data_IF_808516968704
#
_entry.id   IF_808516968704
#
_cell.length_a   1.000
_cell.length_b   1.000
_cell.length_c   1.000
_cell.angle_alpha   90.00
_cell.angle_beta   90.00
_cell.angle_gamma   90.00
#
_symmetry.space_group_name_H-M   'P 1'
#
loop_
_entity.id
_entity.type
_entity.pdbx_description
1 polymer ?
#
# COMPACT_ATOMS: atom_id res chain seq x y z
N UNK A 1 -11.19 -16.27 -0.22
CA UNK A 1 -10.15 -15.02 -0.57
C UNK A 1 -10.34 -14.36 -0.19
N UNK A 2 -9.82 -12.94 -0.10
CA UNK A 2 -9.08 -11.96 0.68
C UNK A 2 -10.13 -10.91 0.41
N UNK A 3 -10.81 -10.29 1.15
CA UNK A 3 -12.19 -9.46 0.79
C UNK A 3 -12.11 -8.40 1.74
N UNK A 4 -12.59 -7.53 1.35
CA UNK A 4 -12.00 -5.83 2.18
C UNK A 4 -10.79 -5.41 2.06
N UNK A 5 -10.28 -5.60 1.24
CA UNK A 5 -8.81 -5.29 1.25
C UNK A 5 -8.85 -3.56 1.67
N UNK A 6 -8.19 -2.84 2.27
CA UNK A 6 -7.71 -1.88 2.58
C UNK A 6 -6.56 -1.11 3.09
N UNK A 7 -6.30 0.19 2.25
CA UNK A 7 -4.56 0.78 2.76
C UNK A 7 -4.83 2.09 3.75
N UNK A 8 -4.89 1.82 4.89
CA UNK A 8 -4.61 2.78 6.03
C UNK A 8 -2.94 4.06 5.91
N UNK A 9 -2.98 4.98 6.18
CA UNK A 9 -1.95 5.24 6.00
C UNK A 9 -1.82 6.25 7.74
N UNK A 10 -0.87 6.31 8.33
CA UNK A 10 -0.24 7.11 9.59
C UNK A 10 1.07 7.63 9.57
N UNK A 11 0.73 9.07 9.89
CA UNK A 11 -0.17 9.83 10.47
C UNK A 11 -1.67 10.19 9.38
N UNK A 12 -1.42 10.30 8.26
CA UNK A 12 -2.04 10.40 7.29
C UNK A 12 -1.79 10.43 5.69
N UNK A 13 -2.88 10.43 4.45
CA UNK A 13 -2.31 10.66 3.50
C UNK A 13 -1.79 11.33 2.54
N UNK A 14 -2.01 12.39 3.25
CA UNK A 14 -1.45 13.64 3.56
C UNK A 14 -0.33 14.25 4.01
N UNK A 15 0.81 14.03 3.49
CA UNK A 15 1.98 14.56 4.43
C UNK A 15 2.98 15.10 3.50
N UNK A 16 3.96 15.95 5.08
CA UNK A 16 4.73 16.79 4.61
C UNK A 16 5.77 16.46 3.51
N UNK A 17 6.46 17.25 2.83
CA UNK A 17 7.89 16.85 2.64
C UNK A 17 9.09 16.57 3.60
N UNK A 18 9.85 15.55 3.60
CA UNK A 18 10.50 15.45 4.90
C UNK A 18 10.18 14.72 5.96
N UNK A 19 8.83 14.68 5.88
CA UNK A 19 8.23 13.76 6.88
C UNK A 19 8.20 12.24 6.70
N UNK A 20 8.08 11.10 8.08
CA UNK A 20 7.33 9.79 7.63
C UNK A 20 6.04 9.55 7.47
N UNK A 21 5.42 8.89 7.23
CA UNK A 21 4.35 8.03 6.67
C UNK A 21 4.58 6.30 6.51
N UNK A 22 3.70 5.77 7.28
CA UNK A 22 3.55 4.39 7.15
C UNK A 22 2.09 3.81 6.77
N UNK A 23 1.80 3.44 5.20
CA UNK A 23 1.18 2.78 4.44
C UNK A 23 0.61 1.22 5.22
N UNK A 24 -0.37 0.84 5.79
CA UNK A 24 -0.78 -0.31 6.48
C UNK A 24 -1.92 -1.11 5.21
N UNK A 25 -1.67 -1.94 4.88
CA UNK A 25 -2.65 -3.23 4.36
C UNK A 25 -3.51 -3.68 5.39
N UNK A 26 -4.54 -4.11 4.96
CA UNK A 26 -5.35 -4.64 5.67
C UNK A 26 -6.28 -5.63 4.81
N UNK A 27 -6.69 -6.82 5.04
CA UNK A 27 -7.74 -7.75 4.32
C UNK A 27 -8.62 -8.41 5.02
N UNK A 28 -9.49 -9.13 5.25
CA UNK A 28 -10.54 -9.81 5.87
C UNK A 28 -10.00 -11.17 5.18
N UNK A 29 -9.65 -12.42 5.39
CA UNK A 29 -9.48 -14.03 4.81
C UNK A 29 -9.84 -14.74 5.54
N UNK A 30 -10.29 -15.42 4.88
CA UNK A 30 -10.34 -17.34 5.52
C UNK A 30 -9.87 -18.32 4.09
N UNK A 31 -8.75 -18.80 4.18
CA UNK A 31 -7.80 -18.89 5.13
C UNK A 31 -7.28 -17.15 5.24
N UNK A 32 -6.02 -17.13 6.56
CA UNK A 32 -5.49 -16.25 6.36
C UNK A 32 -4.81 -15.49 5.28
N UNK A 33 -4.28 -14.15 5.02
CA UNK A 33 -3.84 -13.70 3.91
C UNK A 33 -2.10 -14.35 3.92
N UNK A 34 -1.75 -15.16 2.72
CA UNK A 34 -0.68 -15.65 2.66
C UNK A 34 0.28 -14.43 2.33
N UNK A 35 0.30 -13.62 1.60
CA UNK A 35 1.13 -12.29 1.27
C UNK A 35 0.47 -11.23 0.91
N UNK A 36 0.90 -10.43 1.77
CA UNK A 36 0.83 -8.61 0.65
C UNK A 36 1.69 -8.00 0.57
N UNK A 37 1.55 -7.65 -1.39
CA UNK A 37 2.58 -7.65 -2.37
C UNK A 37 1.87 -5.73 -2.18
N UNK A 38 3.44 -4.92 -2.22
CA UNK A 38 2.83 -3.42 -2.50
C UNK A 38 3.51 -2.90 -3.73
N UNK A 39 2.81 -2.32 -4.35
CA UNK A 39 3.05 -1.79 -6.07
C UNK A 39 2.83 0.14 -6.05
N UNK A 40 3.58 0.52 -6.59
CA UNK A 40 3.40 2.14 -6.58
C UNK A 40 3.24 1.81 -8.91
N UNK A 41 1.92 2.58 -8.35
CA UNK A 41 1.79 3.01 -10.41
C UNK A 41 2.38 4.07 -11.02
N UNK A 42 3.74 4.15 -11.64
CA UNK A 42 4.98 5.08 -12.82
C UNK A 42 4.15 4.55 -13.73
N UNK A 43 3.78 5.65 -14.31
CA UNK A 43 3.84 5.57 -16.18
C UNK A 43 2.50 4.62 -16.52
N UNK A 44 1.70 4.33 -15.92
CA UNK A 44 0.76 3.53 -16.59
C UNK A 44 1.05 1.89 -15.87
N UNK A 45 2.59 1.68 -15.40
CA UNK A 45 2.42 -0.02 -15.08
C UNK A 45 2.61 0.25 -13.37
N UNK A 46 2.08 -1.27 -13.03
CA UNK A 46 2.43 -1.17 -11.45
C UNK A 46 3.90 -1.78 -11.24
N UNK A 47 4.60 -1.10 -10.62
CA UNK A 47 6.18 -1.41 -10.55
C UNK A 47 5.64 -2.29 -8.91
N UNK A 48 6.40 -3.36 -8.26
CA UNK A 48 6.68 -4.02 -7.24
C UNK A 48 7.63 -2.97 -6.41
N UNK A 49 6.73 -2.34 -5.20
CA UNK A 49 8.01 -2.01 -4.18
C UNK A 49 8.44 -3.30 -3.16
N UNK A 50 7.74 -3.85 -2.51
CA UNK A 50 8.27 -4.93 -1.38
C UNK A 50 6.79 -5.58 -1.17
N UNK A 51 7.10 -6.57 -0.02
CA UNK A 51 6.46 -8.13 0.20
C UNK A 51 6.08 -7.46 1.80
N UNK A 52 4.93 -7.15 1.94
CA UNK A 52 4.81 -7.12 3.81
C UNK A 52 3.25 -6.37 3.88
N UNK A 53 3.15 -6.23 5.47
CA UNK A 53 1.54 -5.80 5.84
C UNK A 53 1.42 -4.28 5.88
N UNK A 54 2.98 -3.46 5.56
CA UNK A 54 3.26 -2.58 5.90
C UNK A 54 4.61 -1.75 5.31
N UNK A 55 3.98 -0.78 4.62
CA UNK A 55 4.76 -0.19 3.72
C UNK A 55 5.82 1.28 4.42
N UNK A 56 6.87 1.65 4.88
CA UNK A 56 7.24 2.61 5.59
C UNK A 56 8.28 3.56 4.68
N UNK A 57 7.30 5.04 4.53
CA UNK A 57 9.10 6.35 4.43
C UNK A 57 8.97 6.85 5.46
N UNK A 58 10.59 6.68 5.43
CA UNK A 58 11.12 7.55 6.56
C UNK A 58 11.56 8.99 6.33
N UNK A 59 11.33 9.43 5.21
CA UNK A 59 11.29 10.32 4.57
C UNK A 59 10.83 11.01 3.26
N UNK A 60 9.92 11.53 3.32
CA UNK A 60 9.29 11.42 2.21
C UNK A 60 10.00 12.53 1.48
N UNK A 61 9.55 12.75 0.05
CA UNK A 61 9.55 14.04 -0.82
C UNK A 61 9.00 13.99 -2.09
N UNK A 62 9.08 15.02 -2.94
CA UNK A 62 7.55 15.07 -4.12
C UNK A 62 7.79 13.61 -4.87
N UNK A 63 8.93 13.36 -5.02
CA UNK A 63 8.81 12.01 -6.24
C UNK A 63 8.58 10.49 -5.42
N UNK A 64 7.94 10.81 -3.75
CA UNK A 64 7.26 9.57 -3.27
C UNK A 64 5.62 9.86 -3.90
N UNK A 65 5.02 11.16 -3.99
CA UNK A 65 3.84 11.78 -4.68
C UNK A 65 3.31 10.34 -5.60
N UNK A 66 1.92 9.91 -5.54
CA UNK A 66 1.15 9.02 -6.21
C UNK A 66 0.34 7.87 -6.14
N UNK A 67 -0.10 6.80 -6.44
CA UNK A 67 -0.63 5.66 -5.89
C UNK A 67 0.09 4.82 -5.93
N UNK A 68 -0.58 3.89 -4.63
CA UNK A 68 0.16 3.05 -3.97
C UNK A 68 -1.05 1.76 -3.58
N UNK A 69 -0.72 0.56 -4.72
CA UNK A 69 -1.23 -0.33 -4.29
C UNK A 69 -1.35 -1.64 -3.54
N UNK A 70 -2.03 -1.81 -2.66
CA UNK A 70 -1.77 -3.46 -1.73
C UNK A 70 -2.46 -4.58 -2.90
N UNK A 71 -1.86 -5.90 -2.71
CA UNK A 71 -2.34 -6.80 -2.79
C UNK A 71 -2.27 -7.51 -2.16
N UNK A 72 -3.88 -7.97 -1.42
CA UNK A 72 -3.57 -9.31 -0.65
C UNK A 72 -4.16 -10.37 -1.22
N UNK A 73 -3.51 -11.41 -0.86
CA UNK A 73 -3.04 -12.70 -1.70
C UNK A 73 -3.52 -14.13 -0.94
N UNK A 74 -4.49 -15.18 -0.65
CA UNK A 74 -4.63 -16.07 -0.36
C UNK A 74 -4.58 -17.31 -1.07
N UNK A 75 -4.59 -18.57 -0.50
CA UNK A 75 -5.32 -20.00 -1.82
C UNK A 75 -6.14 -19.83 -2.64
N UNK A 76 -6.84 -19.20 -2.07
CA UNK A 76 -8.11 -19.05 -2.71
C UNK A 76 -8.43 -17.90 -3.74
N UNK A 77 -7.55 -16.73 -4.06
CA UNK A 77 -7.72 -15.48 -4.79
C UNK A 77 -6.47 -14.36 -4.30
N UNK A 78 -7.09 -13.41 -4.87
CA UNK A 78 -6.15 -11.85 -4.37
C UNK A 78 -7.75 -11.05 -4.38
N UNK A 79 -7.29 -9.72 -3.57
CA UNK A 79 -7.87 -8.84 -3.97
C UNK A 79 -6.83 -7.68 -3.44
N UNK A 80 -6.94 -6.45 -4.37
CA UNK A 80 -6.19 -5.27 -4.21
C UNK A 80 -7.24 -3.72 -4.09
N UNK A 81 -6.52 -3.02 -3.23
CA UNK A 81 -7.04 -1.73 -2.98
C UNK A 81 -5.91 -0.38 -3.16
N UNK A 82 -6.05 0.69 -3.63
CA UNK A 82 -5.35 1.64 -3.94
C UNK A 82 -4.86 3.14 -2.58
N UNK A 83 -4.29 3.54 -2.74
CA UNK A 83 -4.75 5.17 -1.68
C UNK A 83 -3.41 5.92 -2.67
N UNK A 84 -4.16 7.13 -3.00
CA UNK A 84 -3.11 8.01 -3.64
C UNK A 84 -2.03 8.87 -2.12
N UNK A 85 -0.92 8.62 -2.14
CA UNK A 85 -0.04 9.46 -1.05
C UNK A 85 0.29 10.87 -1.39
N UNK A 86 -0.58 11.78 -1.39
CA UNK A 86 -0.37 12.88 -1.46
C UNK A 86 1.00 14.06 -0.31
N UNK A 87 1.93 14.53 -1.03
CA UNK A 87 3.05 15.07 -0.49
C UNK A 87 3.03 16.32 -0.61
N UNK A 88 3.19 17.27 0.18
CA UNK A 88 2.82 18.49 0.19
C UNK A 88 4.17 19.26 0.38
#
# INVERSE_FOLDING_TARGET
>A
APKNTSISAIPSSSVLEGSSVTLICSSDANPAVLNYTWSRESEGQLEQLQTGVTLTFNRTNLKHRGWYHCTAQNQHGSQNSSVMLDIQ
#
